data_IF_862996473612
#
_entry.id   IF_862996473612
#
_cell.length_a   1.000
_cell.length_b   1.000
_cell.length_c   1.000
_cell.angle_alpha   90.00
_cell.angle_beta   90.00
_cell.angle_gamma   90.00
#
_symmetry.space_group_name_H-M   'P 1'
#
loop_
_entity.id
_entity.type
_entity.pdbx_description
1 polymer ?
#
# COMPACT_ATOMS: atom_id res chain seq x y z
N UNK A 1 -48.12 12.06 21.48
CA UNK A 1 -48.86 11.70 20.15
C UNK A 1 -48.35 12.46 19.09
N UNK A 2 -48.35 11.93 17.67
CA UNK A 2 -47.72 12.42 16.40
C UNK A 2 -46.34 12.19 16.27
N UNK A 3 -46.39 10.54 16.08
CA UNK A 3 -45.91 10.33 14.43
C UNK A 3 -44.92 10.13 13.44
N UNK A 4 -44.26 8.99 13.80
CA UNK A 4 -42.88 8.04 13.12
C UNK A 4 -43.93 7.89 11.94
N UNK A 5 -42.96 8.64 10.92
CA UNK A 5 -42.87 8.33 9.56
C UNK A 5 -42.02 6.84 9.10
N UNK A 6 -42.57 5.81 8.99
CA UNK A 6 -42.14 4.92 8.40
C UNK A 6 -42.01 4.80 7.37
N UNK A 7 -40.24 5.21 6.38
CA UNK A 7 -40.45 4.90 4.89
C UNK A 7 -40.37 3.25 4.87
N UNK A 8 -41.27 2.64 4.01
CA UNK A 8 -41.20 1.30 3.60
C UNK A 8 -39.99 1.21 2.60
N UNK A 9 -39.04 1.06 1.98
CA UNK A 9 -38.25 0.17 0.90
C UNK A 9 -39.04 -0.76 0.02
N UNK A 10 -39.35 -0.97 -0.93
CA UNK A 10 -40.24 -2.33 -1.71
C UNK A 10 -38.94 -2.20 -2.72
N UNK A 11 -38.70 -3.79 -2.20
CA UNK A 11 -37.82 -4.29 -3.19
C UNK A 11 -38.40 -4.64 -4.40
N UNK A 12 -37.54 -4.84 -5.47
CA UNK A 12 -37.72 -5.01 -7.03
C UNK A 12 -36.51 -6.03 -7.67
N UNK A 13 -37.15 -6.80 -7.74
CA UNK A 13 -36.35 -7.68 -8.84
C UNK A 13 -36.42 -8.08 -9.85
N UNK A 14 -35.55 -8.12 -10.55
CA UNK A 14 -35.48 -8.45 -12.30
C UNK A 14 -34.98 -9.63 -12.66
N UNK A 15 -34.74 -11.19 -12.96
CA UNK A 15 -34.47 -12.06 -13.46
C UNK A 15 -33.85 -11.79 -14.30
N UNK A 16 -33.30 -11.97 -15.77
CA UNK A 16 -32.81 -13.43 -16.07
C UNK A 16 -31.16 -12.89 -17.07
N UNK A 17 -30.32 -14.23 -17.34
CA UNK A 17 -29.72 -14.08 -18.47
C UNK A 17 -28.36 -15.00 -18.33
N UNK A 18 -28.50 -15.80 -18.92
CA UNK A 18 -27.64 -17.08 -19.18
C UNK A 18 -26.81 -16.86 -20.54
N UNK A 19 -25.53 -17.43 -20.67
CA UNK A 19 -24.52 -17.53 -21.87
C UNK A 19 -23.19 -17.86 -20.98
N UNK A 20 -22.81 -19.19 -21.75
CA UNK A 20 -21.65 -19.73 -22.12
C UNK A 20 -19.91 -19.02 -21.70
N UNK A 21 -18.86 -19.93 -21.26
CA UNK A 21 -17.90 -19.79 -21.01
C UNK A 21 -17.23 -20.35 -22.38
N UNK A 22 -15.83 -20.57 -22.14
CA UNK A 22 -14.87 -20.57 -22.34
C UNK A 22 -14.04 -19.97 -23.16
N UNK A 23 -12.60 -19.06 -23.16
CA UNK A 23 -11.29 -19.31 -24.27
C UNK A 23 -10.17 -19.23 -23.25
N UNK A 24 -9.45 -20.74 -22.82
CA UNK A 24 -7.82 -20.28 -23.16
C UNK A 24 -6.86 -20.28 -24.39
N UNK A 25 -6.52 -18.82 -24.33
CA UNK A 25 -5.61 -18.76 -25.08
C UNK A 25 -3.93 -19.11 -24.89
N UNK A 26 -3.22 -20.08 -24.54
CA UNK A 26 -2.34 -20.31 -23.93
C UNK A 26 -1.42 -19.70 -25.68
N UNK A 27 -0.17 -18.48 -24.71
CA UNK A 27 0.77 -18.37 -26.46
C UNK A 27 2.29 -19.30 -25.27
N UNK A 28 2.14 -20.18 -27.02
CA UNK A 28 3.55 -21.36 -26.80
C UNK A 28 4.14 -20.90 -27.64
N UNK A 29 4.39 -20.34 -28.02
CA UNK A 29 5.61 -19.21 -29.16
C UNK A 29 7.00 -20.79 -29.07
N UNK A 30 7.56 -21.45 -29.26
CA UNK A 30 8.45 -21.87 -29.89
C UNK A 30 8.40 -22.43 -30.79
N UNK A 31 9.35 -21.76 -31.24
CA UNK A 31 9.67 -21.81 -33.18
C UNK A 31 11.14 -21.78 -33.22
N UNK A 32 11.74 -22.86 -33.14
CA UNK A 32 12.82 -22.95 -33.81
C UNK A 32 13.38 -23.68 -34.78
N UNK A 33 13.89 -23.00 -35.75
CA UNK A 33 14.15 -23.24 -37.22
C UNK A 33 15.65 -22.91 -38.22
N UNK A 34 16.29 -23.95 -38.75
CA UNK A 34 17.99 -23.52 -38.87
C UNK A 34 18.16 -22.58 -40.11
N UNK A 35 19.19 -22.28 -40.04
CA UNK A 35 19.94 -21.77 -41.11
C UNK A 35 19.73 -21.32 -42.67
N UNK A 36 20.25 -19.75 -42.67
CA UNK A 36 21.31 -19.74 -44.22
C UNK A 36 22.07 -18.82 -44.11
N UNK A 37 23.59 -19.04 -44.16
CA UNK A 37 24.79 -18.23 -44.55
C UNK A 37 24.90 -17.17 -45.50
N UNK A 38 25.29 -15.90 -45.93
CA UNK A 38 25.84 -15.75 -47.03
C UNK A 38 27.26 -14.69 -46.45
N UNK A 39 28.36 -14.67 -47.47
CA UNK A 39 29.74 -14.47 -47.20
C UNK A 39 29.65 -12.86 -47.36
N UNK A 40 30.96 -12.44 -46.46
CA UNK A 40 31.75 -11.72 -46.65
C UNK A 40 32.01 -10.82 -45.12
N UNK A 41 32.91 -10.98 -44.93
CA UNK A 41 34.18 -10.18 -44.76
C UNK A 41 33.85 -8.64 -43.73
N UNK A 42 34.52 -8.81 -42.77
CA UNK A 42 35.44 -7.84 -41.63
C UNK A 42 35.00 -8.14 -39.85
N UNK A 43 36.69 -8.22 -39.33
CA UNK A 43 36.84 -8.29 -38.64
C UNK A 43 36.22 -7.07 -37.36
N UNK A 44 35.37 -6.88 -36.63
CA UNK A 44 34.58 -6.38 -35.48
C UNK A 44 34.53 -7.04 -34.13
N UNK A 45 35.60 -6.80 -33.95
CA UNK A 45 35.38 -7.41 -32.48
C UNK A 45 33.91 -6.67 -31.77
N UNK A 46 32.94 -7.12 -31.95
CA UNK A 46 32.01 -7.05 -30.74
C UNK A 46 32.34 -7.82 -29.10
N UNK A 47 32.81 -6.84 -28.07
CA UNK A 47 32.33 -7.29 -27.04
C UNK A 47 31.03 -7.28 -26.80
N UNK A 48 30.56 -9.04 -26.67
CA UNK A 48 29.22 -9.53 -26.12
C UNK A 48 29.17 -9.12 -24.88
N UNK A 49 29.04 -7.61 -24.33
CA UNK A 49 29.06 -7.19 -23.15
C UNK A 49 27.75 -8.27 -22.31
N UNK A 50 27.82 -9.12 -21.89
CA UNK A 50 26.84 -9.70 -20.85
C UNK A 50 26.75 -8.55 -19.87
N UNK A 51 25.54 -7.95 -20.09
CA UNK A 51 24.47 -7.75 -19.00
C UNK A 51 24.09 -8.31 -17.98
N UNK A 52 25.16 -8.70 -16.99
CA UNK A 52 24.98 -9.42 -15.72
C UNK A 52 23.73 -8.49 -15.24
N UNK A 53 22.60 -9.24 -15.38
CA UNK A 53 21.55 -8.34 -14.41
C UNK A 53 21.84 -8.50 -13.32
N UNK A 54 21.98 -7.60 -12.32
CA UNK A 54 21.89 -7.13 -10.76
C UNK A 54 21.26 -8.58 -10.32
N UNK A 55 22.49 -9.60 -9.43
CA UNK A 55 22.16 -10.52 -9.08
C UNK A 55 20.86 -10.23 -7.91
N UNK A 56 19.87 -10.54 -7.11
CA UNK A 56 19.65 -10.32 -6.29
C UNK A 56 20.58 -9.70 -4.89
N UNK A 57 19.74 -7.86 -4.82
CA UNK A 57 21.09 -7.25 -4.27
C UNK A 57 20.43 -8.12 -2.48
N UNK A 58 21.86 -7.81 -1.31
CA UNK A 58 21.54 -8.06 -0.18
C UNK A 58 20.03 -7.51 0.14
N UNK A 59 18.99 -8.18 0.59
CA UNK A 59 18.20 -7.64 1.41
C UNK A 59 18.89 -7.12 2.39
N UNK A 60 18.58 -5.80 2.41
CA UNK A 60 18.81 -4.86 3.31
C UNK A 60 18.16 -4.92 4.87
N UNK A 61 18.28 -5.94 5.32
CA UNK A 61 17.02 -7.24 6.63
C UNK A 61 17.88 -6.23 7.83
N UNK A 62 19.52 -5.82 7.77
CA UNK A 62 20.15 -5.48 8.45
C UNK A 62 20.06 -3.89 8.77
N UNK A 63 19.90 -3.31 9.92
CA UNK A 63 20.36 -1.67 10.33
C UNK A 63 21.61 -1.91 10.78
N UNK A 64 22.45 -0.51 10.14
CA UNK A 64 23.77 -0.57 10.60
C UNK A 64 24.06 0.13 11.66
N UNK A 65 22.83 -0.07 12.29
CA UNK A 65 23.05 0.03 13.86
C UNK A 65 22.59 -0.74 14.37
N UNK A 66 22.83 -0.80 16.04
CA UNK A 66 21.83 -1.78 17.26
C UNK A 66 20.65 -0.69 17.88
N UNK A 67 19.80 -1.24 18.09
CA UNK A 67 18.90 -0.26 18.59
C UNK A 67 19.23 -0.96 19.86
N UNK A 68 19.30 0.56 20.65
CA UNK A 68 19.19 0.47 22.36
C UNK A 68 17.66 0.55 23.17
N UNK A 69 17.36 -0.61 23.50
CA UNK A 69 16.40 -1.13 24.05
C UNK A 69 15.90 -0.24 25.42
N UNK A 70 17.02 0.25 26.00
CA UNK A 70 16.47 1.36 26.74
C UNK A 70 15.93 2.80 26.17
N UNK A 71 16.19 3.12 24.97
CA UNK A 71 15.77 4.07 24.30
C UNK A 71 14.87 4.30 23.93
N UNK A 72 13.68 2.61 24.06
CA UNK A 72 12.18 2.55 23.12
C UNK A 72 11.28 3.25 24.22
N UNK A 73 10.59 3.43 23.74
CA UNK A 73 9.34 4.30 24.09
C UNK A 73 8.32 3.64 24.74
N UNK A 74 8.19 3.71 26.25
CA UNK A 74 7.64 3.14 27.19
C UNK A 74 5.81 3.90 27.39
N UNK A 75 5.84 5.02 27.36
CA UNK A 75 4.85 5.61 27.33
C UNK A 75 3.88 5.93 26.11
N UNK A 76 2.57 6.53 26.15
CA UNK A 76 2.01 7.14 24.40
C UNK A 76 2.86 8.15 24.32
N UNK A 77 3.35 9.00 25.25
CA UNK A 77 3.48 10.45 24.87
C UNK A 77 4.93 10.15 24.26
N UNK A 78 5.57 9.90 24.74
CA UNK A 78 6.98 9.14 24.28
C UNK A 78 6.74 8.55 22.79
N UNK A 79 5.91 7.37 22.65
CA UNK A 79 5.61 6.92 21.50
C UNK A 79 4.91 8.00 20.71
N UNK A 80 3.96 8.74 20.99
CA UNK A 80 3.47 10.09 19.54
C UNK A 80 4.84 10.88 19.64
N UNK A 81 5.78 11.38 20.36
CA UNK A 81 7.13 12.14 19.68
C UNK A 81 7.50 10.90 18.61
N UNK A 82 7.88 10.04 19.19
CA UNK A 82 8.51 8.90 18.00
C UNK A 82 8.01 8.96 16.84
N UNK A 83 6.63 8.88 16.57
CA UNK A 83 5.73 8.75 15.39
C UNK A 83 5.76 9.70 15.17
N UNK A 84 5.96 10.94 15.29
CA UNK A 84 5.97 12.10 14.65
C UNK A 84 7.26 12.22 13.98
N UNK A 85 8.34 12.16 14.92
CA UNK A 85 9.40 12.31 14.32
C UNK A 85 10.08 10.80 13.21
N UNK A 86 9.39 10.24 12.69
CA UNK A 86 9.45 9.07 12.19
C UNK A 86 8.51 9.31 10.43
N UNK A 87 7.83 9.53 10.92
CA UNK A 87 6.20 10.09 9.95
C UNK A 87 6.49 10.90 8.99
N UNK A 88 6.71 10.73 7.81
CA UNK A 88 7.23 11.41 6.48
C UNK A 88 6.36 12.89 6.39
N UNK A 89 7.20 13.71 5.91
CA UNK A 89 6.27 15.20 6.06
C UNK A 89 6.75 15.26 4.21
N UNK A 90 5.57 16.47 4.03
CA UNK A 90 5.52 17.11 2.78
C UNK A 90 7.41 16.72 1.63
N UNK A 91 7.80 17.63 2.54
CA UNK A 91 9.51 17.71 2.39
C UNK A 91 10.00 16.43 1.81
N UNK A 92 9.73 14.98 2.22
CA UNK A 92 10.34 13.83 2.22
C UNK A 92 9.50 13.12 0.84
N UNK A 93 8.55 13.41 -0.02
CA UNK A 93 8.07 13.08 -0.79
C UNK A 93 8.76 13.57 -2.13
N UNK A 94 9.19 14.80 -2.61
CA UNK A 94 9.84 15.59 -3.13
C UNK A 94 9.00 16.75 -3.25
N UNK A 95 9.30 18.00 -4.35
CA UNK A 95 9.23 19.04 -4.55
C UNK A 95 7.60 19.39 -4.69
N UNK A 96 6.90 20.26 -4.59
CA UNK A 96 5.62 20.47 -4.65
C UNK A 96 4.39 19.67 -4.02
N UNK A 97 4.73 19.10 -2.72
CA UNK A 97 4.29 18.22 -2.27
C UNK A 97 3.87 19.59 -0.66
N UNK A 98 2.33 19.48 -0.21
CA UNK A 98 2.13 20.14 0.69
C UNK A 98 1.33 19.32 1.79
N UNK A 99 1.21 19.73 3.00
CA UNK A 99 0.07 19.32 4.41
C UNK A 99 -1.04 19.38 3.48
N UNK A 100 -2.09 18.53 3.63
CA UNK A 100 -3.34 18.33 3.04
C UNK A 100 -4.02 18.21 5.16
N UNK A 101 -5.65 18.88 4.12
CA UNK A 101 -5.92 19.29 5.90
C UNK A 101 -7.26 18.43 5.80
N UNK A 102 -7.28 17.52 6.95
CA UNK A 102 -6.39 17.78 8.07
C UNK A 102 -5.14 16.94 8.06
N UNK A 103 -3.95 17.76 8.57
CA UNK A 103 -2.65 17.35 8.03
C UNK A 103 -2.59 16.05 9.13
N UNK A 104 -2.63 15.64 10.44
CA UNK A 104 -2.57 14.36 11.17
C UNK A 104 -4.04 14.28 11.90
N UNK A 105 -4.00 12.78 11.34
CA UNK A 105 -5.56 12.15 11.94
C UNK A 105 -5.99 12.47 13.67
N UNK A 106 -6.91 12.04 14.03
CA UNK A 106 -7.03 11.48 15.14
C UNK A 106 -6.26 10.61 15.64
N UNK A 107 -5.05 10.67 16.96
CA UNK A 107 -4.57 9.51 17.63
C UNK A 107 -4.92 8.96 18.40
N UNK A 108 -6.31 9.02 18.76
CA UNK A 108 -7.04 8.11 19.54
C UNK A 108 -8.41 6.98 18.43
N UNK A 109 -7.97 6.10 17.17
CA UNK A 109 -8.50 5.83 16.57
C UNK A 109 -7.36 4.98 14.94
N UNK A 110 -7.83 4.24 14.59
CA UNK A 110 -6.93 3.06 14.10
C UNK A 110 -7.42 2.83 12.42
N UNK A 111 -7.10 2.85 11.45
CA UNK A 111 -7.87 2.27 10.35
C UNK A 111 -7.43 0.59 10.05
N UNK A 112 -8.35 -0.13 10.29
CA UNK A 112 -8.65 -1.42 10.05
C UNK A 112 -9.30 -1.72 8.85
N UNK A 113 -9.08 -2.86 8.02
CA UNK A 113 -9.71 -3.37 6.92
C UNK A 113 -10.51 -4.53 7.14
N UNK A 114 -11.54 -4.57 7.65
CA UNK A 114 -12.25 -5.51 7.45
C UNK A 114 -12.75 -6.49 6.87
N UNK A 115 -13.66 -7.61 7.08
CA UNK A 115 -13.58 -8.37 6.18
C UNK A 115 -14.69 -8.11 4.71
N UNK A 116 -15.19 -6.99 4.79
CA UNK A 116 -16.05 -6.10 3.46
C UNK A 116 -15.22 -5.80 2.82
N UNK A 117 -14.04 -5.58 3.38
CA UNK A 117 -12.54 -4.58 2.18
C UNK A 117 -13.30 -3.54 2.27
N UNK A 118 -13.71 -2.68 3.36
CA UNK A 118 -13.83 -1.31 3.72
C UNK A 118 -12.99 -1.27 4.85
N UNK A 119 -12.45 0.41 4.83
CA UNK A 119 -11.54 0.84 5.80
C UNK A 119 -12.20 1.00 6.94
N UNK A 120 -11.82 0.65 8.03
CA UNK A 120 -13.09 1.15 9.19
C UNK A 120 -12.11 2.09 10.45
N UNK A 121 -12.84 2.72 11.62
CA UNK A 121 -12.05 3.16 12.29
C UNK A 121 -12.62 2.26 13.41
N UNK A 122 -11.79 1.89 14.36
CA UNK A 122 -11.59 1.41 15.41
C UNK A 122 -11.06 1.73 16.75
N UNK A 123 -11.15 1.50 17.97
CA UNK A 123 -10.22 1.87 19.03
C UNK A 123 -8.93 1.60 18.79
N UNK A 124 -8.03 2.33 19.26
CA UNK A 124 -6.45 1.68 19.42
C UNK A 124 -6.65 0.58 20.29
N UNK A 125 -5.61 -0.89 19.76
CA UNK A 125 -5.66 -1.62 20.47
C UNK A 125 -4.37 -1.57 21.49
N UNK A 126 -4.60 -2.80 22.55
CA UNK A 126 -3.88 -2.69 23.72
C UNK A 126 -2.34 -2.78 23.18
N UNK A 127 -2.20 -3.13 22.59
CA UNK A 127 -0.70 -3.66 21.94
C UNK A 127 -0.14 -2.49 21.79
N UNK A 128 -0.97 -1.24 21.02
CA UNK A 128 0.13 -0.22 20.57
C UNK A 128 -0.33 1.55 21.08
N UNK A 129 1.17 1.39 21.38
CA UNK A 129 1.34 3.07 22.31
C UNK A 129 0.65 4.32 21.78
N UNK A 130 1.47 4.36 20.14
CA UNK A 130 0.94 5.57 19.57
C UNK A 130 0.25 4.97 17.95
N UNK A 131 -0.80 5.92 17.38
CA UNK A 131 -0.85 5.76 15.79
C UNK A 131 -0.95 7.06 15.50
N UNK A 132 0.09 7.56 14.13
CA UNK A 132 0.32 8.65 13.37
C UNK A 132 -0.13 8.64 12.01
N UNK A 133 -1.39 9.26 11.33
CA UNK A 133 -1.16 9.09 9.96
C UNK A 133 -0.81 10.53 9.64
N UNK A 134 0.09 10.69 8.48
CA UNK A 134 0.42 12.08 8.00
C UNK A 134 -0.32 12.30 6.56
N UNK A 135 -0.94 13.45 6.18
CA UNK A 135 -1.29 13.68 4.50
C UNK A 135 -0.79 14.33 4.05
N UNK A 136 -0.06 14.12 2.98
CA UNK A 136 0.42 15.16 2.25
C UNK A 136 -0.39 15.08 0.90
N UNK A 137 -0.08 16.09 0.18
CA UNK A 137 -0.56 15.90 -1.12
C UNK A 137 0.23 16.79 -2.53
N UNK A 138 0.26 16.24 -3.43
CA UNK A 138 0.65 16.89 -4.72
C UNK A 138 -0.42 17.46 -5.19
N UNK A 139 -0.20 18.93 -5.10
CA UNK A 139 -2.22 19.20 -5.78
C UNK A 139 -1.98 19.30 -7.14
N UNK A 140 -3.17 19.14 -7.45
CA UNK A 140 -3.52 19.02 -9.14
C UNK A 140 -2.97 20.32 -9.61
N UNK A 141 -2.37 19.45 -11.33
CA UNK A 141 -1.80 20.50 -12.03
C UNK A 141 -1.90 20.01 -12.95
N UNK A 142 -2.07 20.89 -14.60
CA UNK A 142 -2.11 20.60 -15.70
C UNK A 142 -2.83 19.53 -16.02
N UNK A 143 -4.32 19.49 -15.73
CA UNK A 143 -5.38 18.77 -15.77
C UNK A 143 -5.32 17.50 -15.34
N UNK A 144 -4.59 17.28 -14.53
CA UNK A 144 -3.83 15.75 -13.52
C UNK A 144 -4.52 15.62 -12.37
N UNK A 145 -5.25 14.89 -11.78
CA UNK A 145 -5.52 14.87 -10.53
C UNK A 145 -4.13 15.13 -9.26
N UNK A 146 -4.74 15.53 -8.05
CA UNK A 146 -3.53 15.53 -7.03
C UNK A 146 -3.38 13.69 -6.62
N UNK A 147 -2.08 14.19 -6.75
CA UNK A 147 -1.80 12.71 -5.59
C UNK A 147 -1.40 12.88 -3.86
N UNK A 148 -1.88 11.86 -3.63
CA UNK A 148 -2.38 12.01 -2.47
C UNK A 148 -1.20 10.84 -1.23
N UNK A 149 -0.98 11.65 -0.38
CA UNK A 149 0.15 10.40 0.14
C UNK A 149 -0.57 10.20 1.86
N UNK A 150 -0.34 9.09 2.61
CA UNK A 150 -0.90 8.88 3.66
C UNK A 150 0.93 8.14 4.02
N UNK A 151 1.30 9.18 5.16
CA UNK A 151 2.36 7.87 5.79
C UNK A 151 1.85 7.48 7.33
N UNK A 152 1.32 6.58 7.63
CA UNK A 152 1.10 5.88 8.89
C UNK A 152 2.37 5.29 9.34
N UNK A 153 2.43 5.79 10.97
CA UNK A 153 3.58 5.29 11.96
C UNK A 153 2.30 4.59 13.04
N UNK A 154 2.79 3.28 13.22
CA UNK A 154 2.44 2.83 14.42
C UNK A 154 3.34 1.98 15.32
N UNK A 155 3.36 2.64 16.50
CA UNK A 155 4.76 2.00 17.81
C UNK A 155 4.04 1.51 18.71
N UNK A 156 4.44 -0.17 18.20
CA UNK A 156 4.06 -1.02 19.42
C UNK A 156 4.78 -1.20 20.56
N UNK A 157 3.85 -1.46 21.52
CA UNK A 157 4.78 -2.32 22.48
C UNK A 157 6.19 -3.48 22.68
N UNK A 158 5.62 -4.27 21.98
CA UNK A 158 7.24 -4.94 21.87
C UNK A 158 6.82 -5.02 20.08
N UNK A 159 8.52 -6.13 20.08
CA UNK A 159 8.71 -5.80 18.35
C UNK A 159 7.72 -7.25 17.84
N UNK A 160 8.17 -8.32 18.73
CA UNK A 160 6.61 -9.30 18.62
C UNK A 160 5.21 -8.63 17.79
N UNK A 161 4.37 -7.35 18.69
CA UNK A 161 2.95 -7.00 18.24
C UNK A 161 3.92 -6.19 16.99
N UNK A 162 4.74 -5.78 16.56
CA UNK A 162 5.27 -5.14 15.28
C UNK A 162 5.10 -6.21 14.15
N UNK A 163 5.70 -7.28 14.24
CA UNK A 163 6.08 -8.04 13.27
C UNK A 163 4.42 -8.75 12.97
N UNK A 164 3.48 -9.21 13.95
CA UNK A 164 2.53 -9.59 13.28
C UNK A 164 1.71 -8.78 12.77
N UNK A 165 1.48 -7.28 13.43
CA UNK A 165 1.10 -6.12 12.43
C UNK A 165 1.35 -6.42 10.75
N UNK A 166 2.76 -6.85 10.72
CA UNK A 166 3.56 -6.61 9.32
C UNK A 166 2.64 -7.60 8.97
N UNK A 167 3.01 -8.68 9.00
CA UNK A 167 2.01 -9.59 8.91
C UNK A 167 0.79 -9.92 8.27
N UNK A 168 -0.27 -9.20 8.84
CA UNK A 168 -1.46 -8.97 8.76
C UNK A 168 -1.58 -8.18 7.83
N UNK A 169 -0.66 -6.99 8.11
CA UNK A 169 -0.85 -5.90 6.40
C UNK A 169 -0.58 -6.66 4.99
N UNK A 170 0.24 -7.93 4.68
CA UNK A 170 0.89 -8.53 3.89
C UNK A 170 -0.65 -9.41 3.72
N UNK A 171 -0.95 -10.19 4.62
CA UNK A 171 -2.37 -10.98 4.05
C UNK A 171 -3.37 -10.31 3.71
N UNK A 172 -3.71 -8.79 4.12
CA UNK A 172 -4.87 -7.84 4.38
C UNK A 172 -4.89 -7.50 2.51
N UNK A 173 -3.44 -7.33 1.96
CA UNK A 173 -3.33 -7.16 0.65
C UNK A 173 -3.89 -7.95 -0.18
N UNK A 174 -3.60 -9.71 0.02
CA UNK A 174 -3.96 -10.65 -0.77
C UNK A 174 -5.48 -10.78 -0.27
N UNK A 175 -5.59 -10.76 0.53
CA UNK A 175 -7.32 -11.12 0.97
C UNK A 175 -8.29 -9.72 0.66
N UNK A 176 -7.65 -8.78 0.53
CA UNK A 176 -9.00 -7.61 -0.20
C UNK A 176 -7.59 -6.66 -1.63
N UNK A 177 -7.62 -7.41 -2.45
CA UNK A 177 -7.03 -6.42 -3.60
C UNK A 177 -7.52 -5.25 -4.08
N UNK A 178 -8.69 -5.63 -4.11
CA UNK A 178 -9.79 -4.36 -4.07
C UNK A 178 -10.40 -3.78 -2.72
N UNK A 179 -9.71 -2.26 -1.84
CA UNK A 179 -10.03 -2.09 -1.02
C UNK A 179 -11.39 -0.35 -1.02
N UNK A 180 -11.88 -0.04 -0.28
CA UNK A 180 -12.34 0.73 -0.13
C UNK A 180 -11.93 1.80 0.82
N UNK A 181 -11.18 3.17 0.96
CA UNK A 181 -10.64 3.39 1.97
C UNK A 181 -11.55 4.18 2.29
N UNK A 182 -12.70 4.98 1.76
CA UNK A 182 -13.30 5.55 2.39
C UNK A 182 -14.30 6.37 0.96
N UNK A 183 -15.53 6.69 1.12
CA UNK A 183 -16.52 7.35 -0.37
C UNK A 183 -15.75 7.59 -1.27
N UNK A 184 -15.44 7.17 -2.48
CA UNK A 184 -15.26 7.58 -3.60
C UNK A 184 -13.44 7.35 -4.03
N UNK A 185 -13.04 6.99 -2.82
CA UNK A 185 -11.22 6.44 -2.57
C UNK A 185 -11.42 4.81 -2.72
N UNK A 186 -10.77 4.27 -3.65
CA UNK A 186 -10.04 2.81 -3.78
C UNK A 186 -9.01 2.73 -4.46
N UNK A 187 -8.24 1.50 -3.76
CA UNK A 187 -7.06 1.36 -4.22
C UNK A 187 -6.88 -0.80 -4.89
N UNK A 188 -6.90 -0.93 -6.59
CA UNK A 188 -7.05 -2.59 -6.95
C UNK A 188 -5.72 -2.67 -7.33
#
# INVERSE_FOLDING_TARGET
MEHRRRVRLRCGTLTTGLLTGPLLAGCSGAGGGEAAEPPGSKNATASSGTRSSPGPGPSATGLGFTPDPGRAPKTRSEAGHLARAVAGAPANWGPGFVKRDPYESDPGFWLVLVATCVLRRDPLPATVLAILTRYSELPAQDGKGPIRVAAVVTVHRTAKDADWEMAETLEEALRCPDQQLRQGERTT
#
